data_IF_937410137227
#
_entry.id   IF_937410137227
#
_cell.length_a   1.000
_cell.length_b   1.000
_cell.length_c   1.000
_cell.angle_alpha   90.00
_cell.angle_beta   90.00
_cell.angle_gamma   90.00
#
_symmetry.space_group_name_H-M   'P 1'
#
loop_
_entity.id
_entity.type
_entity.pdbx_description
1 polymer ?
#
# COMPACT_ATOMS: atom_id res chain seq x y z
N UNK A 1 0.51 29.25 -6.07
CA UNK A 1 1.00 28.48 -7.19
C UNK A 1 1.55 27.58 -6.91
N UNK A 2 2.92 27.72 -6.44
CA UNK A 2 3.77 26.55 -5.91
C UNK A 2 2.53 25.32 -5.07
N UNK A 3 1.90 25.75 -4.22
CA UNK A 3 0.92 25.18 -3.73
C UNK A 3 -0.11 24.18 -4.17
N UNK A 4 -0.35 24.78 -5.02
CA UNK A 4 -1.38 24.33 -5.98
C UNK A 4 -0.71 22.86 -6.85
N UNK A 5 0.60 23.32 -7.49
CA UNK A 5 1.18 22.06 -7.84
C UNK A 5 1.71 21.10 -6.85
N UNK A 6 1.95 21.47 -5.63
CA UNK A 6 2.38 21.10 -4.41
C UNK A 6 1.52 19.83 -4.55
N UNK A 7 -0.15 20.97 -4.21
CA UNK A 7 -0.93 19.89 -3.95
C UNK A 7 -1.52 18.64 -4.79
N UNK A 8 -0.78 19.21 -5.96
CA UNK A 8 -1.47 17.87 -7.11
C UNK A 8 -0.91 16.83 -7.00
N UNK A 9 1.03 16.91 -6.74
CA UNK A 9 2.28 16.13 -6.41
C UNK A 9 1.96 15.10 -5.36
N UNK A 10 0.95 15.46 -4.21
CA UNK A 10 0.68 15.17 -3.21
C UNK A 10 -0.67 14.10 -3.00
N UNK A 11 -1.50 14.43 -4.34
CA UNK A 11 -2.43 13.75 -4.88
C UNK A 11 -1.66 12.69 -5.34
N UNK A 12 -1.43 11.41 -4.54
CA UNK A 12 -0.79 10.49 -5.30
C UNK A 12 -2.72 9.50 -5.84
N UNK A 13 -2.31 9.01 -6.35
CA UNK A 13 -3.62 7.91 -6.73
C UNK A 13 -3.61 6.75 -5.57
N UNK A 14 -5.20 6.86 -5.46
CA UNK A 14 -5.18 5.56 -4.41
C UNK A 14 -4.26 4.53 -4.31
N UNK A 15 -4.10 3.77 -5.90
CA UNK A 15 -3.21 2.88 -5.92
C UNK A 15 -1.41 2.62 -5.15
N UNK A 16 -1.38 4.16 -5.64
CA UNK A 16 -0.01 4.47 -5.05
C UNK A 16 0.02 4.32 -3.62
N UNK A 17 -0.83 5.00 -3.16
CA UNK A 17 -0.91 5.31 -1.20
C UNK A 17 -0.87 3.84 -0.97
N UNK A 18 -1.82 3.10 -1.42
CA UNK A 18 -1.89 1.23 -0.96
C UNK A 18 -0.70 0.62 -1.04
N UNK A 19 -0.06 0.71 -2.27
CA UNK A 19 1.45 0.75 -2.84
C UNK A 19 2.34 1.15 -1.53
N UNK A 20 2.78 1.75 -1.02
CA UNK A 20 3.67 2.75 -0.40
C UNK A 20 3.05 2.30 1.18
N UNK A 21 1.74 1.85 1.62
CA UNK A 21 1.51 1.08 2.57
C UNK A 21 2.32 0.06 2.56
N UNK A 22 1.67 -1.08 1.97
CA UNK A 22 2.27 -2.13 1.73
C UNK A 22 3.37 -2.52 1.80
N UNK A 23 4.34 -1.63 0.90
CA UNK A 23 5.70 -1.86 1.48
C UNK A 23 6.27 -1.11 2.55
N UNK A 24 5.69 -0.11 3.59
CA UNK A 24 5.82 0.20 4.81
C UNK A 24 5.87 -1.32 5.75
N UNK A 25 4.95 -1.52 5.97
CA UNK A 25 4.37 -2.84 6.23
C UNK A 25 5.25 -3.93 6.62
N UNK A 26 5.40 -4.50 4.79
CA UNK A 26 6.83 -5.34 4.78
C UNK A 26 7.84 -5.05 4.90
N UNK A 27 8.24 -3.76 5.27
CA UNK A 27 9.42 -3.34 5.90
C UNK A 27 9.12 -3.45 7.17
N UNK A 28 8.63 -3.23 7.83
CA UNK A 28 8.24 -3.14 9.35
C UNK A 28 8.55 -5.10 9.73
N UNK A 29 7.42 -5.77 9.15
CA UNK A 29 7.58 -7.08 9.65
C UNK A 29 9.02 -7.70 9.00
N UNK A 30 9.60 -7.27 8.24
CA UNK A 30 11.25 -7.83 8.29
C UNK A 30 11.73 -7.16 8.98
N UNK A 31 11.60 -6.27 9.06
CA UNK A 31 12.39 -5.27 10.74
C UNK A 31 12.01 -6.20 12.43
N UNK A 32 10.92 -6.57 12.39
CA UNK A 32 10.18 -7.21 13.46
C UNK A 32 10.26 -8.84 13.57
N UNK A 33 10.65 -9.48 12.34
CA UNK A 33 11.22 -10.77 12.33
C UNK A 33 11.86 -11.46 13.21
N UNK A 34 12.96 -10.48 13.53
CA UNK A 34 14.07 -10.70 14.31
C UNK A 34 14.00 -10.51 15.81
N UNK A 35 13.12 -9.99 15.86
CA UNK A 35 12.62 -9.30 17.06
C UNK A 35 11.45 -9.58 18.18
N UNK A 36 10.31 -10.25 17.01
CA UNK A 36 9.19 -10.35 17.51
C UNK A 36 8.17 -10.90 16.43
N UNK A 37 7.89 -12.08 16.56
CA UNK A 37 7.33 -12.44 15.22
C UNK A 37 5.99 -12.91 15.08
N UNK A 38 5.37 -12.75 16.09
CA UNK A 38 3.89 -12.13 16.51
C UNK A 38 3.86 -10.53 15.67
N UNK A 39 4.46 -9.97 16.03
CA UNK A 39 4.11 -8.42 15.25
C UNK A 39 4.52 -8.17 13.98
N UNK A 40 5.48 -9.08 14.11
CA UNK A 40 5.93 -9.29 12.01
C UNK A 40 4.92 -9.96 11.62
N UNK A 41 4.39 -11.15 11.75
CA UNK A 41 2.97 -11.88 11.16
C UNK A 41 1.37 -10.63 11.24
N UNK A 42 1.30 -9.96 11.97
CA UNK A 42 0.66 -8.90 11.84
C UNK A 42 1.00 -8.12 11.21
N UNK A 43 1.84 -8.17 10.85
CA UNK A 43 2.28 -6.55 9.95
C UNK A 43 1.83 -7.13 8.10
N UNK A 44 2.64 -8.34 7.88
CA UNK A 44 2.64 -9.08 7.13
C UNK A 44 1.14 -9.09 6.73
N UNK A 45 -0.04 -9.69 7.70
CA UNK A 45 -1.48 -9.67 7.53
C UNK A 45 -1.81 -8.29 6.89
N UNK A 46 -1.81 -7.27 7.73
CA UNK A 46 -2.28 -5.87 7.37
C UNK A 46 -1.41 -5.70 5.36
N UNK A 47 -0.15 -5.84 4.81
CA UNK A 47 -0.12 -5.79 3.77
C UNK A 47 -0.77 -6.92 2.58
N UNK A 48 -0.77 -7.94 3.38
CA UNK A 48 -1.45 -9.01 2.75
C UNK A 48 -2.98 -8.24 2.19
N UNK A 49 -4.06 -7.89 3.09
CA UNK A 49 -4.98 -7.15 3.56
C UNK A 49 -4.66 -5.84 2.47
N UNK A 50 -3.97 -5.12 2.11
CA UNK A 50 -3.67 -3.91 1.57
C UNK A 50 -3.38 -4.38 -0.16
N UNK A 51 -2.80 -5.50 -0.46
CA UNK A 51 -2.38 -6.15 -1.49
C UNK A 51 -3.93 -6.46 -2.10
N UNK A 52 -4.69 -7.17 -1.49
CA UNK A 52 -6.17 -7.51 -2.10
C UNK A 52 -6.90 -6.36 -2.32
N UNK A 53 -6.82 -5.19 -1.89
CA UNK A 53 -7.37 -4.07 -1.63
C UNK A 53 -6.62 -3.96 -3.53
N UNK A 54 -5.06 -3.69 -3.94
CA UNK A 54 -4.64 -3.10 -4.91
C UNK A 54 -5.09 -4.09 -5.76
N UNK A 55 -5.37 -5.47 -5.81
CA UNK A 55 -5.47 -6.17 -6.47
C UNK A 55 -7.21 -6.02 -7.20
N UNK A 56 -8.05 -5.56 -6.29
CA UNK A 56 -9.39 -5.39 -6.67
C UNK A 56 -9.52 -4.01 -7.56
N UNK A 57 -8.74 -2.92 -7.35
CA UNK A 57 -8.43 -1.84 -8.05
C UNK A 57 -8.51 -2.07 -9.66
N UNK A 58 -7.14 -2.82 -9.41
CA UNK A 58 -6.49 -3.25 -10.40
C UNK A 58 -7.85 -4.09 -11.39
N UNK A 59 -8.05 -5.27 -10.68
CA UNK A 59 -9.54 -5.83 -11.96
C UNK A 59 -10.50 -4.93 -11.99
N UNK A 60 -10.62 -4.09 -11.57
CA UNK A 60 -11.84 -3.32 -11.35
C UNK A 60 -11.53 -2.11 -12.93
N UNK A 61 -10.01 -1.87 -12.57
CA UNK A 61 -9.65 -0.90 -14.18
C UNK A 61 -9.58 -2.13 -15.14
N UNK A 62 -9.41 -3.11 -15.02
CA UNK A 62 -9.52 -3.91 -16.66
C UNK A 62 -10.84 -4.29 -17.01
N UNK A 63 -11.88 -4.62 -15.75
CA UNK A 63 -12.99 -4.23 -16.40
C UNK A 63 -13.98 -3.36 -17.20
N UNK A 64 -13.25 -2.24 -16.59
CA UNK A 64 -13.84 -0.77 -17.18
C UNK A 64 -12.92 -0.73 -18.89
N UNK A 65 -11.82 -0.96 -18.68
CA UNK A 65 -10.97 -0.88 -20.38
C UNK A 65 -11.57 -1.96 -21.21
N UNK A 66 -12.35 -3.48 -21.08
CA UNK A 66 -12.88 -4.16 -21.66
C UNK A 66 -14.20 -3.74 -22.13
#
# INVERSE_FOLDING_TARGET
MLQKIFNFLKRKTQLEKLQEKQEEFLKKAYEQSKINRKISDSYVQKANEIAQKIDTIMTQHKKINT
#
